data_IF_198366958214
#
_entry.id   IF_198366958214
#
_cell.length_a   1.000
_cell.length_b   1.000
_cell.length_c   1.000
_cell.angle_alpha   90.00
_cell.angle_beta   90.00
_cell.angle_gamma   90.00
#
_symmetry.space_group_name_H-M   'P 1'
#
loop_
_entity.id
_entity.type
_entity.pdbx_description
1 polymer ?
#
# COMPACT_ATOMS: atom_id res chain seq x y z
N UNK A 1 19.03 2.65 -3.22
CA UNK A 1 18.27 3.64 -2.83
C UNK A 1 16.73 3.50 -3.33
N UNK A 2 16.61 2.64 -4.00
CA UNK A 2 15.06 2.58 -3.87
C UNK A 2 13.85 2.15 -3.14
N UNK A 3 15.02 0.84 -2.57
CA UNK A 3 13.72 0.74 -0.99
C UNK A 3 13.98 1.37 0.31
N UNK A 4 15.02 2.06 0.17
CA UNK A 4 14.49 3.27 1.28
C UNK A 4 13.73 4.17 0.78
N UNK A 5 13.36 4.74 -0.78
CA UNK A 5 12.48 5.43 -1.21
C UNK A 5 10.73 4.82 -0.78
N UNK A 6 10.37 3.42 -0.69
CA UNK A 6 9.30 2.94 -0.41
C UNK A 6 9.25 2.49 1.41
N UNK A 7 10.34 2.56 2.23
CA UNK A 7 10.12 2.25 3.16
C UNK A 7 9.67 3.26 3.86
N UNK A 8 10.68 5.08 3.29
CA UNK A 8 9.88 6.07 3.87
C UNK A 8 8.26 6.74 3.36
N UNK A 9 8.08 6.29 1.84
CA UNK A 9 7.01 6.54 1.63
C UNK A 9 5.80 5.53 2.88
N UNK A 10 5.80 4.02 3.21
CA UNK A 10 5.12 3.80 3.92
C UNK A 10 5.28 4.13 5.79
N UNK A 11 6.27 4.85 5.89
CA UNK A 11 6.55 5.00 7.18
C UNK A 11 5.81 6.54 7.51
N UNK A 12 5.64 7.33 6.07
CA UNK A 12 4.82 8.30 6.32
C UNK A 12 2.52 8.51 6.89
N UNK A 13 2.73 6.57 6.58
CA UNK A 13 1.60 6.32 7.06
C UNK A 13 1.23 5.22 8.20
N UNK A 14 2.51 5.18 8.82
CA UNK A 14 2.12 4.38 10.10
C UNK A 14 1.05 4.77 11.16
N UNK A 15 -0.26 4.22 11.37
CA UNK A 15 -0.37 4.50 12.30
C UNK A 15 -1.56 2.67 12.61
N UNK A 16 -2.59 3.36 13.79
CA UNK A 16 -3.47 2.87 13.95
C UNK A 16 -4.28 3.34 14.38
N UNK A 17 -5.89 2.84 14.13
CA UNK A 17 -6.97 3.32 14.75
C UNK A 17 -7.80 2.60 15.37
N UNK A 18 -8.85 2.80 16.68
CA UNK A 18 -9.62 1.72 17.20
C UNK A 18 -10.99 1.44 16.00
N UNK A 19 -10.88 0.09 16.59
CA UNK A 19 -12.23 -0.63 15.56
C UNK A 19 -13.32 0.43 15.21
N UNK A 20 -13.98 1.46 16.36
CA UNK A 20 -15.11 1.60 16.02
C UNK A 20 -14.88 3.05 15.65
N UNK A 21 -13.76 3.84 15.42
CA UNK A 21 -13.43 4.75 14.52
C UNK A 21 -13.05 4.18 13.09
N UNK A 22 -12.50 3.12 13.19
CA UNK A 22 -12.12 2.59 11.72
C UNK A 22 -13.73 2.10 10.73
N UNK A 23 -14.77 1.61 11.47
CA UNK A 23 -15.96 1.67 11.13
C UNK A 23 -16.33 2.46 10.78
N UNK A 24 -16.62 3.91 11.33
CA UNK A 24 -16.62 5.09 10.75
C UNK A 24 -15.94 5.65 9.95
N UNK A 25 -14.69 5.48 9.57
CA UNK A 25 -13.67 6.08 8.60
C UNK A 25 -14.17 5.27 7.59
N UNK A 26 -14.12 3.98 7.61
CA UNK A 26 -14.54 3.05 6.21
C UNK A 26 -16.23 3.42 5.71
N UNK A 27 -16.99 4.19 6.65
CA UNK A 27 -18.52 4.43 5.85
C UNK A 27 -18.31 6.36 5.76
N UNK A 28 -17.47 7.46 6.04
CA UNK A 28 -17.58 8.44 5.83
C UNK A 28 -15.90 9.09 5.62
N UNK A 29 -15.30 8.56 5.49
CA UNK A 29 -13.58 9.71 4.98
C UNK A 29 -13.11 8.67 3.54
N UNK A 30 -13.48 9.57 2.73
CA UNK A 30 -12.92 8.85 1.23
C UNK A 30 -11.30 9.15 0.90
N UNK A 31 -10.96 8.15 2.01
CA UNK A 31 -9.52 7.96 1.90
C UNK A 31 -9.46 6.74 2.62
N UNK A 32 -8.38 6.16 1.77
CA UNK A 32 -8.37 4.70 1.70
C UNK A 32 -7.95 4.58 3.45
N UNK A 33 -7.92 3.27 4.33
CA UNK A 33 -7.00 3.16 6.00
C UNK A 33 -5.69 3.35 5.20
N UNK A 34 -5.51 3.45 6.56
CA UNK A 34 -3.72 3.65 6.23
C UNK A 34 -2.66 2.73 5.98
N UNK A 35 -3.42 1.05 6.03
CA UNK A 35 -2.04 0.06 5.55
C UNK A 35 -2.67 -0.09 3.75
N UNK A 36 -4.14 0.35 3.46
CA UNK A 36 -4.23 0.47 2.27
C UNK A 36 -3.94 0.96 1.29
N UNK A 37 -3.53 2.73 1.78
CA UNK A 37 -2.61 3.51 1.49
C UNK A 37 -1.47 3.00 0.99
N UNK A 38 -0.95 2.31 1.57
CA UNK A 38 0.44 1.50 1.19
C UNK A 38 0.38 0.77 0.96
N UNK A 39 -0.03 -0.29 0.89
CA UNK A 39 0.26 -1.33 0.48
C UNK A 39 -0.55 -1.56 -1.09
N UNK A 40 -1.60 -1.12 -1.26
CA UNK A 40 -3.09 -0.80 -2.28
C UNK A 40 -2.06 0.10 -3.10
N UNK A 41 -1.00 0.83 -2.75
CA UNK A 41 -0.74 1.63 -4.43
C UNK A 41 0.40 0.88 -4.27
N UNK A 42 1.80 0.69 -3.51
CA UNK A 42 2.65 -0.24 -3.79
C UNK A 42 2.82 -1.75 -4.84
N UNK A 43 1.67 -2.43 -4.31
CA UNK A 43 1.13 -3.75 -5.30
C UNK A 43 1.01 -3.26 -6.76
N UNK A 44 0.84 -2.01 -6.97
CA UNK A 44 0.48 -1.65 -8.42
C UNK A 44 1.83 -1.16 -9.45
N UNK A 45 3.05 -1.17 -8.37
CA UNK A 45 4.18 -0.80 -8.54
C UNK A 45 5.46 -1.84 -9.25
N UNK A 46 5.19 -1.84 -10.29
CA UNK A 46 6.46 -3.35 -10.87
C UNK A 46 7.99 -2.98 -9.72
N UNK A 47 8.57 -1.59 -9.54
CA UNK A 47 9.67 -0.69 -9.10
C UNK A 47 9.71 -1.48 -7.60
N UNK A 48 8.84 -1.53 -7.02
CA UNK A 48 8.80 -1.73 -5.50
C UNK A 48 9.14 -3.73 -5.73
N UNK A 49 8.34 -4.20 -6.26
CA UNK A 49 8.67 -5.72 -6.88
C UNK A 49 9.60 -5.98 -6.94
N UNK A 50 10.56 -5.24 -7.95
CA UNK A 50 11.95 -5.38 -8.42
C UNK A 50 12.88 -4.76 -6.80
N UNK A 51 12.51 -3.68 -6.31
CA UNK A 51 13.50 -3.28 -5.51
C UNK A 51 13.33 -4.23 -3.95
N UNK A 52 12.62 -4.83 -3.74
CA UNK A 52 12.18 -5.89 -2.59
C UNK A 52 12.24 -7.67 -3.58
N UNK A 53 12.17 -7.52 -4.42
CA UNK A 53 12.40 -8.88 -5.22
C UNK A 53 11.60 -10.00 -4.74
N UNK A 54 10.21 -9.61 -4.86
CA UNK A 54 8.77 -10.05 -4.71
C UNK A 54 8.87 -10.84 -5.81
N UNK A 55 8.44 -12.10 -5.49
CA UNK A 55 8.17 -13.37 -6.84
C UNK A 55 6.68 -12.81 -7.24
N UNK A 56 6.73 -13.13 -8.76
CA UNK A 56 5.93 -12.98 -9.42
C UNK A 56 3.79 -13.71 -8.98
N UNK A 57 2.89 -13.76 -8.30
CA UNK A 57 2.18 -14.02 -7.51
C UNK A 57 2.12 -13.89 -6.20
N UNK A 58 3.01 -13.23 -5.54
CA UNK A 58 3.25 -12.84 -3.84
C UNK A 58 2.07 -11.76 -3.76
N UNK A 59 1.75 -11.82 -2.57
CA UNK A 59 0.45 -10.63 -2.06
C UNK A 59 0.88 -9.18 -2.49
N UNK A 60 2.48 -8.88 -2.53
CA UNK A 60 2.60 -7.60 -2.97
C UNK A 60 3.38 -7.74 -4.37
N UNK A 61 3.25 -8.66 -5.09
CA UNK A 61 3.58 -8.59 -6.32
C UNK A 61 2.51 -9.27 -7.74
N UNK A 62 1.34 -9.03 -7.73
CA UNK A 62 0.37 -9.86 -8.62
C UNK A 62 0.33 -9.40 -9.87
N UNK A 63 0.03 -10.63 -10.99
CA UNK A 63 0.01 -11.04 -12.14
C UNK A 63 -0.58 -9.17 -12.89
N UNK A 64 -1.82 -9.43 -12.33
CA UNK A 64 -2.43 -8.27 -12.91
C UNK A 64 -2.20 -7.10 -11.69
N UNK A 65 -1.78 -6.01 -12.67
CA UNK A 65 -1.94 -4.91 -11.81
C UNK A 65 -2.72 -3.62 -12.63
N UNK A 66 -3.59 -2.79 -11.81
CA UNK A 66 -3.84 -1.43 -12.32
C UNK A 66 -3.41 0.01 -12.69
N UNK A 67 -3.66 0.31 -13.33
CA UNK A 67 -3.03 1.63 -14.25
C UNK A 67 -3.98 2.33 -14.24
N UNK A 68 -3.87 3.91 -14.23
CA UNK A 68 -4.50 4.89 -14.89
C UNK A 68 -3.98 5.97 -15.77
N UNK A 69 -3.14 6.48 -14.90
CA UNK A 69 -2.44 8.09 -15.42
C UNK A 69 -1.07 7.38 -16.54
#
# INVERSE_FOLDING_TARGET
NEQIFFISFAQTWCGHTKPETLIRQILTDPHSPYRYRVNGVVVNQPEFARAFSCPVGAPMNPERRCSVW
#
